data_IF_408702802267
#
_entry.id   IF_408702802267
#
_cell.length_a   1.000
_cell.length_b   1.000
_cell.length_c   1.000
_cell.angle_alpha   90.00
_cell.angle_beta   90.00
_cell.angle_gamma   90.00
#
_symmetry.space_group_name_H-M   'P 1'
#
loop_
_entity.id
_entity.type
_entity.pdbx_description
1 polymer ?
#
# COMPACT_ATOMS: atom_id res chain seq x y z
N UNK A 1 -41.01 -11.22 -12.56
CA UNK A 1 -39.57 -11.82 -12.87
C UNK A 1 -39.08 -10.68 -11.78
N UNK A 2 -37.97 -11.02 -11.28
CA UNK A 2 -37.18 -10.52 -10.70
C UNK A 2 -35.77 -10.12 -10.97
N UNK A 3 -35.36 -8.97 -10.50
CA UNK A 3 -34.11 -8.80 -11.50
C UNK A 3 -32.92 -9.15 -10.46
N UNK A 4 -32.23 -9.81 -11.27
CA UNK A 4 -30.70 -10.48 -10.35
C UNK A 4 -29.72 -9.58 -10.47
N UNK A 5 -29.48 -8.82 -9.09
CA UNK A 5 -28.10 -7.92 -8.87
C UNK A 5 -26.84 -8.70 -9.41
N UNK A 6 -25.84 -7.81 -9.91
CA UNK A 6 -24.42 -8.50 -10.73
C UNK A 6 -23.40 -7.04 -9.95
N UNK A 7 -22.45 -7.71 -9.85
CA UNK A 7 -21.39 -6.64 -9.25
C UNK A 7 -20.52 -6.04 -10.74
N UNK A 8 -20.86 -4.93 -11.06
CA UNK A 8 -20.14 -4.37 -12.22
C UNK A 8 -18.80 -3.59 -11.57
N UNK A 9 -18.57 -3.71 -10.49
CA UNK A 9 -17.19 -2.70 -10.23
C UNK A 9 -16.89 -2.86 -8.59
N UNK A 10 -16.22 -2.80 -8.48
CA UNK A 10 -15.86 -2.92 -6.68
C UNK A 10 -14.27 -1.95 -6.35
N UNK A 11 -14.31 -1.36 -5.34
CA UNK A 11 -12.82 -0.54 -4.86
C UNK A 11 -13.03 -0.51 -3.43
N UNK A 12 -12.28 0.28 -3.09
CA UNK A 12 -11.67 0.69 -1.61
C UNK A 12 -10.08 0.60 -1.18
N UNK A 13 -10.21 0.96 0.24
CA UNK A 13 -8.36 1.30 0.53
C UNK A 13 -8.58 0.80 1.73
N UNK A 14 -7.68 -0.72 2.07
CA UNK A 14 -7.55 -0.93 3.17
C UNK A 14 -6.02 -1.46 3.27
N UNK A 15 -5.54 -1.99 4.80
CA UNK A 15 -4.09 -2.22 4.89
C UNK A 15 -3.02 -2.68 3.51
N UNK A 16 -4.26 -3.86 2.87
CA UNK A 16 -3.62 -4.42 1.49
C UNK A 16 -3.32 -3.53 0.48
N UNK A 17 -3.85 -2.41 0.47
CA UNK A 17 -3.91 -1.68 -0.62
C UNK A 17 -5.27 -1.22 -1.25
N UNK A 18 -5.76 -0.78 -2.73
CA UNK A 18 -6.54 -0.65 -3.38
C UNK A 18 -7.15 -2.07 -3.99
N UNK A 19 -8.45 -2.39 -3.46
CA UNK A 19 -9.72 -3.35 -3.87
C UNK A 19 -9.41 -3.70 -5.59
N UNK A 20 -9.77 -2.05 -5.85
CA UNK A 20 -9.70 -1.94 -7.61
C UNK A 20 -9.12 -2.67 -8.10
N UNK A 21 -8.88 -3.27 -9.65
CA UNK A 21 -7.97 -4.05 -9.89
C UNK A 21 -7.08 -5.72 -9.73
N UNK A 22 -8.01 -5.74 -8.30
CA UNK A 22 -7.76 -6.69 -7.31
C UNK A 22 -5.90 -6.78 -6.97
N UNK A 23 -6.07 -5.47 -6.73
CA UNK A 23 -4.73 -5.46 -6.36
C UNK A 23 -3.91 -5.71 -4.67
N UNK A 24 -5.35 -5.10 -4.07
CA UNK A 24 -5.07 -6.25 -2.36
C UNK A 24 -5.58 -7.31 -2.17
N UNK A 25 -6.32 -8.03 -3.25
CA UNK A 25 -6.38 -9.27 -3.08
C UNK A 25 -4.68 -9.93 -3.72
N UNK A 26 -4.13 -9.17 -4.76
CA UNK A 26 -2.64 -9.36 -5.40
C UNK A 26 -1.77 -9.75 -3.89
N UNK A 27 -1.93 -8.23 -2.75
CA UNK A 27 -0.94 -8.21 -1.57
C UNK A 27 -0.77 -9.19 -0.65
N UNK A 28 -2.45 -9.94 -0.83
CA UNK A 28 -2.67 -10.76 0.25
C UNK A 28 -1.39 -12.44 -0.11
N UNK A 29 -1.88 -12.23 -1.45
CA UNK A 29 -1.31 -13.68 -2.05
C UNK A 29 -0.03 -13.60 -2.79
N UNK A 30 0.57 -12.82 -2.57
CA UNK A 30 1.96 -12.11 -2.84
C UNK A 30 3.09 -13.04 -3.24
N UNK A 31 3.31 -14.04 -2.53
CA UNK A 31 4.35 -15.05 -3.08
C UNK A 31 4.07 -16.27 -3.82
N UNK A 32 2.36 -16.15 -4.06
CA UNK A 32 1.81 -17.08 -4.90
C UNK A 32 1.92 -16.29 -6.22
N UNK A 33 2.14 -15.33 -6.25
CA UNK A 33 2.14 -14.58 -7.54
C UNK A 33 3.33 -14.24 -8.60
N UNK A 34 3.27 -14.49 -9.86
CA UNK A 34 4.60 -14.64 -10.52
C UNK A 34 4.99 -13.04 -10.98
N UNK A 35 6.37 -13.32 -11.18
CA UNK A 35 7.30 -11.94 -11.35
C UNK A 35 6.64 -10.67 -11.29
N UNK A 36 6.32 -10.66 -12.79
CA UNK A 36 5.07 -9.55 -13.62
C UNK A 36 4.22 -9.18 -12.31
N UNK A 37 3.45 -9.83 -12.05
CA UNK A 37 2.48 -9.13 -11.15
C UNK A 37 2.62 -8.68 -9.87
N UNK A 38 3.68 -9.56 -9.66
CA UNK A 38 4.86 -9.28 -8.01
C UNK A 38 5.07 -7.52 -8.28
N UNK A 39 5.76 -7.32 -9.05
CA UNK A 39 6.22 -5.84 -9.63
C UNK A 39 4.99 -5.18 -9.92
N UNK A 40 4.31 -5.50 -10.16
CA UNK A 40 2.89 -4.35 -10.75
C UNK A 40 2.33 -4.06 -9.37
N UNK A 41 2.37 -5.12 -8.18
CA UNK A 41 1.28 -5.04 -7.01
C UNK A 41 2.40 -4.19 -6.21
N UNK A 42 3.66 -4.42 -6.27
CA UNK A 42 4.55 -3.62 -5.26
C UNK A 42 4.84 -1.81 -6.01
N UNK A 43 4.66 -1.77 -7.44
CA UNK A 43 4.52 -0.44 -8.14
C UNK A 43 3.20 0.10 -7.47
N UNK A 44 1.96 -0.12 -7.51
CA UNK A 44 1.09 0.62 -6.95
C UNK A 44 0.50 0.65 -5.06
N UNK A 45 1.83 -0.37 -4.49
CA UNK A 45 2.17 0.19 -3.32
C UNK A 45 2.52 1.29 -2.94
N UNK A 46 4.26 1.34 -4.08
CA UNK A 46 5.17 2.46 -3.69
C UNK A 46 4.06 4.02 -4.29
N UNK A 47 2.95 4.18 -5.34
CA UNK A 47 2.45 4.90 -5.70
C UNK A 47 1.78 5.46 -4.91
N UNK A 48 0.81 4.37 -3.96
CA UNK A 48 -0.23 4.64 -3.11
C UNK A 48 -0.14 5.02 -1.73
N UNK A 49 1.25 4.50 -1.16
CA UNK A 49 1.60 5.01 -0.35
C UNK A 49 2.76 6.60 -0.15
N UNK A 50 2.92 6.92 -1.77
CA UNK A 50 3.78 8.38 -1.87
C UNK A 50 5.22 8.23 -2.04
N UNK A 51 5.77 6.92 -2.08
CA UNK A 51 7.27 6.59 -2.34
C UNK A 51 7.30 6.24 -3.48
N UNK A 52 6.19 6.69 -4.94
CA UNK A 52 7.04 6.54 -6.08
C UNK A 52 5.85 7.41 -7.11
N UNK A 53 5.60 8.31 -7.65
CA UNK A 53 5.13 9.13 -8.72
C UNK A 53 5.31 9.35 -10.12
N UNK A 54 4.63 9.10 -10.66
CA UNK A 54 4.77 9.65 -12.16
C UNK A 54 4.28 11.30 -12.55
N UNK A 55 5.72 11.53 -13.09
CA UNK A 55 5.90 13.31 -13.36
C UNK A 55 6.64 13.86 -14.70
N UNK A 56 5.59 13.85 -15.81
CA UNK A 56 5.65 14.44 -17.28
C UNK A 56 6.50 13.12 -17.62
N UNK A 57 5.89 11.97 -17.28
CA UNK A 57 6.77 10.66 -18.00
C UNK A 57 7.69 10.21 -17.40
N UNK A 58 8.33 11.07 -16.65
CA UNK A 58 9.11 10.31 -15.62
C UNK A 58 9.03 9.70 -14.20
N UNK A 59 9.57 8.40 -14.42
CA UNK A 59 9.58 7.88 -12.94
C UNK A 59 9.88 8.60 -11.60
N UNK A 60 9.81 9.33 -10.21
CA UNK A 60 10.05 9.94 -9.09
C UNK A 60 9.99 9.08 -7.68
N UNK A 61 11.05 9.46 -7.35
CA UNK A 61 10.47 8.87 -5.58
C UNK A 61 9.99 9.87 -4.07
N UNK A 62 10.00 9.61 -3.73
CA UNK A 62 9.68 10.47 -2.33
C UNK A 62 10.43 12.13 -2.23
N UNK A 63 12.01 11.85 -2.62
CA UNK A 63 12.72 12.99 -2.91
C UNK A 63 12.67 13.49 -3.69
N UNK A 64 11.71 13.30 -4.82
CA UNK A 64 11.72 13.82 -6.19
C UNK A 64 12.85 13.49 -7.30
N UNK A 65 13.62 12.15 -6.69
CA UNK A 65 14.95 12.13 -7.32
C UNK A 65 14.02 11.38 -8.69
N UNK A 66 14.56 11.19 -10.27
CA UNK A 66 14.38 10.24 -11.07
C UNK A 66 15.08 8.70 -10.85
N UNK A 67 13.98 7.78 -10.96
CA UNK A 67 13.81 6.70 -10.71
C UNK A 67 13.79 5.53 -11.68
N UNK A 68 14.96 4.72 -11.60
CA UNK A 68 14.53 3.46 -12.42
C UNK A 68 13.47 2.57 -11.77
N UNK A 69 11.99 1.79 -12.18
CA UNK A 69 11.23 1.78 -11.30
C UNK A 69 11.86 0.12 -11.13
N UNK A 70 12.17 -0.34 -11.94
CA UNK A 70 12.38 -2.48 -11.75
C UNK A 70 13.70 -2.06 -10.41
N UNK A 71 14.18 -1.34 -10.55
CA UNK A 71 15.69 -1.11 -9.60
C UNK A 71 15.33 -0.63 -8.52
N UNK A 72 14.23 0.19 -8.06
CA UNK A 72 13.23 1.26 -6.88
C UNK A 72 12.98 -0.20 -6.03
N UNK A 73 12.20 -0.96 -7.34
CA UNK A 73 10.97 -2.00 -6.88
C UNK A 73 12.16 -2.82 -5.84
N UNK A 74 13.11 -3.64 -6.37
CA UNK A 74 13.86 -4.58 -6.21
C UNK A 74 14.64 -3.90 -4.23
N UNK A 75 14.68 -2.57 -4.71
CA UNK A 75 15.60 -2.00 -3.31
C UNK A 75 14.45 -1.99 -2.74
N UNK A 76 13.37 -2.04 -2.40
CA UNK A 76 12.27 -1.26 -1.59
C UNK A 76 11.29 -2.23 -1.16
N UNK A 77 11.11 -3.89 -2.20
CA UNK A 77 10.49 -4.57 -1.96
C UNK A 77 9.74 -5.23 -0.62
N UNK A 78 10.77 -5.39 0.43
CA UNK A 78 10.93 -5.82 1.66
C UNK A 78 10.10 -4.90 2.49
N UNK A 79 10.86 -3.54 2.20
CA UNK A 79 10.22 -2.23 3.11
C UNK A 79 9.10 -1.72 2.73
N UNK A 80 8.14 -1.89 1.39
CA UNK A 80 6.87 -1.87 0.75
C UNK A 80 5.80 -2.94 1.04
N UNK A 81 6.56 -4.28 1.24
CA UNK A 81 5.61 -5.27 2.66
C UNK A 81 5.44 -5.04 3.65
N UNK A 82 6.86 -4.77 4.37
CA UNK A 82 6.72 -4.69 5.74
C UNK A 82 5.40 -3.17 6.62
N UNK A 83 5.45 -2.68 5.59
CA UNK A 83 4.67 -1.57 5.85
C UNK A 83 3.45 -1.81 5.37
N UNK A 84 3.19 -2.85 4.93
CA UNK A 84 1.10 -2.92 4.32
C UNK A 84 0.59 -4.23 5.38
N UNK A 85 -0.43 -4.31 5.18
CA UNK A 85 -1.02 -6.00 6.35
C UNK A 85 -1.26 -5.27 7.72
N UNK A 86 -1.62 -6.46 8.69
CA UNK A 86 -1.71 -5.98 9.91
C UNK A 86 -0.07 -6.20 10.23
N UNK A 87 0.31 -5.21 11.50
CA UNK A 87 1.50 -4.52 12.03
C UNK A 87 1.34 -3.52 12.81
N UNK A 88 2.93 -3.25 13.80
CA UNK A 88 3.09 -2.69 14.52
C UNK A 88 2.39 -0.96 14.17
N UNK A 89 1.58 -0.30 14.68
CA UNK A 89 1.27 1.43 14.31
C UNK A 89 2.24 1.89 14.84
N UNK A 90 2.64 2.97 13.68
CA UNK A 90 3.83 3.37 13.65
C UNK A 90 3.81 4.84 15.02
N UNK A 91 5.40 4.86 15.38
CA UNK A 91 5.41 6.03 16.88
C UNK A 91 4.37 7.27 16.21
N UNK A 92 5.39 7.51 15.30
CA UNK A 92 4.44 8.49 14.58
C UNK A 92 3.03 9.29 14.17
N UNK A 93 2.46 8.03 13.85
CA UNK A 93 0.59 7.87 13.62
C UNK A 93 0.03 7.83 15.41
N UNK A 94 0.78 7.12 15.72
CA UNK A 94 0.04 6.34 17.80
C UNK A 94 0.99 5.74 18.20
N UNK A 95 1.42 6.28 19.36
CA UNK A 95 2.18 5.73 20.50
C UNK A 95 1.16 4.81 21.38
N UNK A 96 0.58 3.72 21.34
CA UNK A 96 -0.19 3.02 22.36
C UNK A 96 0.31 2.70 23.98
N UNK A 97 1.77 3.18 23.96
CA UNK A 97 2.88 2.82 24.60
C UNK A 97 2.45 4.56 25.78
N UNK A 98 1.84 5.37 25.07
CA UNK A 98 1.86 6.80 25.55
C UNK A 98 0.71 7.67 25.38
N UNK A 99 -0.19 6.77 25.63
CA UNK A 99 -1.69 7.52 25.53
C UNK A 99 -1.93 8.69 26.58
N UNK A 100 -2.01 9.83 26.39
CA UNK A 100 -2.45 10.64 27.08
C UNK A 100 -4.08 10.69 27.60
N UNK A 101 -4.00 10.81 29.03
CA UNK A 101 -5.20 10.69 29.64
C UNK A 101 -5.18 11.68 31.23
N UNK A 102 -6.41 11.87 31.31
CA UNK A 102 -6.56 13.24 32.32
C UNK A 102 -6.93 11.89 33.32
N UNK A 103 -6.25 12.28 34.43
CA UNK A 103 -6.48 11.81 36.11
C UNK A 103 -6.81 13.01 37.01
N UNK A 104 -7.76 12.70 37.62
CA UNK A 104 -8.30 13.96 38.60
C UNK A 104 -7.02 14.45 39.94
N UNK A 105 -6.94 15.24 39.45
CA UNK A 105 -5.99 15.91 40.75
C UNK A 105 -6.54 15.87 42.68
N UNK A 106 -5.75 14.98 42.96
CA UNK A 106 -6.17 14.71 44.35
C UNK A 106 -5.43 16.26 45.40
#
# INVERSE_FOLDING_TARGET
MANLPVITGFGGINAAGRSSGHNGFRRLVFDQLSRGLQASTLQQLATLTGQLRQDQGLWRDANNAEVNVEEFLAANEETLLANTLIRKIKDADFDPKQIPYHQRAV
#
